data_IF_310549956548
#
_entry.id   IF_310549956548
#
_cell.length_a   1.000
_cell.length_b   1.000
_cell.length_c   1.000
_cell.angle_alpha   90.00
_cell.angle_beta   90.00
_cell.angle_gamma   90.00
#
_symmetry.space_group_name_H-M   'P 1'
#
loop_
_entity.id
_entity.type
_entity.pdbx_description
1 polymer ?
#
# COMPACT_ATOMS: atom_id res chain seq x y z
N UNK A 1 -8.08 19.02 -30.70
CA UNK A 1 -7.12 19.37 -29.80
C UNK A 1 -6.65 18.03 -29.28
N UNK A 2 -4.96 17.84 -29.22
CA UNK A 2 -5.01 16.10 -29.22
C UNK A 2 -4.35 16.41 -27.28
N UNK A 3 -4.97 14.98 -27.13
CA UNK A 3 -5.09 14.46 -26.01
C UNK A 3 -3.38 14.09 -25.70
N UNK A 4 -2.77 14.63 -24.61
CA UNK A 4 -1.65 14.39 -24.09
C UNK A 4 -2.16 13.53 -23.15
N UNK A 5 -1.89 12.06 -23.54
CA UNK A 5 -1.97 10.97 -22.42
C UNK A 5 -0.31 10.72 -21.28
N UNK A 6 -0.51 11.37 -20.33
CA UNK A 6 0.60 11.20 -19.20
C UNK A 6 1.26 9.70 -19.78
N UNK A 7 2.07 9.64 -19.48
CA UNK A 7 3.01 8.10 -19.09
C UNK A 7 3.84 8.14 -17.92
N UNK A 8 3.30 7.72 -16.81
CA UNK A 8 3.48 7.39 -15.93
C UNK A 8 4.27 6.31 -15.94
N UNK A 9 5.75 6.54 -15.58
CA UNK A 9 6.72 5.43 -15.54
C UNK A 9 6.86 4.91 -14.02
N UNK A 10 6.50 4.29 -13.53
CA UNK A 10 6.91 3.74 -12.09
C UNK A 10 8.58 3.56 -11.86
N UNK A 11 9.14 4.45 -11.22
CA UNK A 11 10.76 3.99 -11.42
C UNK A 11 10.74 3.10 -10.22
N UNK A 12 11.15 1.69 -10.59
CA UNK A 12 12.03 1.40 -9.15
C UNK A 12 13.46 1.64 -8.48
N UNK A 13 13.71 2.21 -7.21
CA UNK A 13 14.53 2.80 -6.98
C UNK A 13 15.74 1.64 -6.55
N UNK A 14 15.94 1.53 -8.04
CA UNK A 14 17.40 0.19 -8.46
C UNK A 14 18.43 0.25 -6.84
N UNK A 15 18.29 -0.29 -5.71
CA UNK A 15 19.09 -0.08 -4.82
C UNK A 15 21.12 -0.20 -5.74
N UNK A 16 21.35 1.14 -5.21
CA UNK A 16 22.83 0.82 -5.24
C UNK A 16 23.63 1.17 -4.09
N UNK A 17 23.92 0.12 -3.21
CA UNK A 17 24.79 0.73 -1.72
C UNK A 17 25.57 1.02 -2.67
N UNK A 18 26.38 1.95 -1.62
CA UNK A 18 27.68 2.47 -1.64
C UNK A 18 28.49 3.07 -2.48
N UNK A 19 28.57 4.18 -2.79
CA UNK A 19 29.85 5.38 -2.70
C UNK A 19 29.21 6.43 -2.47
N UNK A 20 30.12 7.24 -1.27
CA UNK A 20 30.34 8.77 -0.94
C UNK A 20 30.27 9.46 -2.24
N UNK A 21 29.09 10.27 -2.95
CA UNK A 21 29.56 10.99 -4.21
C UNK A 21 30.09 12.24 -3.90
N UNK A 22 30.60 13.38 -3.73
CA UNK A 22 31.01 14.73 -3.86
C UNK A 22 30.30 15.36 -4.72
N UNK A 23 29.75 16.78 -4.88
CA UNK A 23 29.38 17.24 -5.50
C UNK A 23 29.46 17.53 -7.14
N UNK A 24 29.18 17.07 -8.06
CA UNK A 24 29.27 17.55 -9.31
C UNK A 24 29.37 19.27 -10.00
N UNK A 25 30.21 19.55 -10.22
CA UNK A 25 30.21 20.80 -10.83
C UNK A 25 30.18 20.58 -12.73
N UNK A 26 29.14 20.45 -13.29
CA UNK A 26 28.97 20.66 -14.56
C UNK A 26 30.05 19.93 -15.74
N UNK A 27 29.31 18.84 -16.28
CA UNK A 27 29.23 18.63 -17.96
C UNK A 27 28.24 17.66 -18.92
N UNK A 28 28.40 17.81 -19.69
CA UNK A 28 26.97 17.68 -20.20
C UNK A 28 26.51 16.26 -21.12
N UNK A 29 25.30 15.98 -20.89
CA UNK A 29 24.86 14.79 -21.47
C UNK A 29 22.86 15.62 -21.63
N UNK A 30 22.59 14.67 -22.88
CA UNK A 30 21.03 15.26 -22.83
C UNK A 30 20.49 14.29 -22.52
N UNK A 31 20.03 14.51 -21.08
CA UNK A 31 19.26 13.81 -20.15
C UNK A 31 17.68 14.15 -20.58
N UNK A 32 17.27 14.08 -21.33
CA UNK A 32 15.74 14.40 -21.86
C UNK A 32 14.80 13.88 -20.46
N UNK A 33 14.84 14.59 -19.71
CA UNK A 33 13.82 14.89 -18.55
C UNK A 33 12.77 15.12 -18.32
N UNK A 34 11.73 14.39 -18.40
CA UNK A 34 10.33 15.25 -18.91
C UNK A 34 10.53 15.91 -17.45
N UNK A 35 10.46 17.40 -17.78
CA UNK A 35 10.00 18.37 -16.93
C UNK A 35 8.93 18.65 -16.13
N UNK A 36 8.30 18.01 -15.42
CA UNK A 36 7.49 18.57 -14.66
C UNK A 36 7.69 19.05 -13.42
N UNK A 37 7.90 19.94 -12.36
CA UNK A 37 8.62 20.51 -11.83
C UNK A 37 9.27 19.86 -10.31
N UNK A 38 10.00 18.94 -10.28
CA UNK A 38 11.13 18.97 -8.97
C UNK A 38 10.66 18.69 -7.46
N UNK A 39 9.10 17.54 -8.23
CA UNK A 39 9.01 17.73 -6.40
C UNK A 39 8.49 16.44 -5.85
N UNK A 40 9.64 15.97 -5.16
CA UNK A 40 9.14 14.46 -4.39
C UNK A 40 8.74 14.38 -3.51
N UNK A 41 7.67 13.81 -3.03
CA UNK A 41 6.56 13.89 -2.43
C UNK A 41 6.47 12.38 -2.01
N UNK A 42 6.60 11.91 -0.70
CA UNK A 42 7.01 10.55 0.14
C UNK A 42 5.43 10.88 1.01
N UNK A 43 4.68 9.07 1.49
CA UNK A 43 4.13 9.24 1.99
C UNK A 43 2.65 9.09 1.37
N UNK A 44 1.79 8.05 1.42
CA UNK A 44 0.58 7.72 0.85
C UNK A 44 -0.32 9.03 0.59
N UNK A 45 -1.28 9.47 2.01
CA UNK A 45 -2.14 10.54 2.05
C UNK A 45 -1.21 11.92 1.36
N UNK A 46 0.04 12.15 1.29
CA UNK A 46 0.64 13.31 1.17
C UNK A 46 0.90 13.21 -0.67
N UNK A 47 1.16 12.17 -1.01
CA UNK A 47 0.89 12.02 -2.48
C UNK A 47 -0.65 11.88 -3.05
N UNK A 48 -1.22 11.55 -2.06
CA UNK A 48 -2.90 11.26 -2.62
C UNK A 48 -3.47 13.03 -2.78
N UNK A 49 -3.21 13.74 -1.68
CA UNK A 49 -3.27 15.36 -1.94
C UNK A 49 -3.38 16.35 -3.01
N UNK A 50 -1.52 15.75 -3.36
CA UNK A 50 -0.84 16.18 -4.62
C UNK A 50 -1.54 15.84 -5.55
N UNK A 51 -1.89 14.20 -5.87
CA UNK A 51 -2.59 14.15 -6.78
C UNK A 51 -3.95 14.59 -6.98
N UNK A 52 -4.63 14.68 -6.15
CA UNK A 52 -6.23 15.70 -6.49
C UNK A 52 -6.16 17.07 -6.74
N UNK A 53 -4.94 17.63 -5.71
CA UNK A 53 -4.51 19.09 -6.70
C UNK A 53 -4.37 19.17 -7.60
N UNK A 54 -3.28 18.38 -8.41
CA UNK A 54 -2.80 18.78 -9.68
C UNK A 54 -3.48 18.16 -10.48
N UNK A 55 -4.66 16.91 -10.35
CA UNK A 55 -5.59 16.06 -10.92
C UNK A 55 -6.79 15.96 -10.83
N UNK A 56 -7.62 16.94 -10.61
CA UNK A 56 -8.78 17.30 -10.12
C UNK A 56 -9.88 16.54 -10.54
N UNK A 57 -9.78 15.74 -11.78
CA UNK A 57 -10.46 14.87 -12.10
C UNK A 57 -10.03 13.60 -12.97
N UNK A 58 -10.37 12.24 -12.66
CA UNK A 58 -11.29 12.34 -11.73
C UNK A 58 -11.42 12.08 -10.21
N UNK A 59 -12.29 13.01 -9.58
CA UNK A 59 -12.40 13.11 -8.02
C UNK A 59 -12.32 11.48 -7.42
N UNK A 60 -11.61 12.02 -6.36
CA UNK A 60 -11.48 11.47 -4.97
C UNK A 60 -11.76 11.99 -3.83
N UNK A 61 -12.29 11.26 -3.08
CA UNK A 61 -12.74 11.74 -1.52
C UNK A 61 -11.47 11.49 -0.43
N UNK A 62 -10.48 12.17 -0.08
CA UNK A 62 -9.60 11.55 0.48
C UNK A 62 -9.47 11.57 2.62
N UNK A 63 -10.58 12.67 2.72
CA UNK A 63 -10.96 12.47 4.19
C UNK A 63 -12.10 12.19 4.45
N UNK A 64 -12.93 11.47 5.01
CA UNK A 64 -14.07 11.21 5.82
C UNK A 64 -13.77 10.60 7.59
N UNK A 65 -14.94 10.81 8.25
CA UNK A 65 -15.36 10.40 9.69
C UNK A 65 -15.66 8.99 9.21
N UNK A 66 -16.39 8.67 8.54
CA UNK A 66 -16.58 7.40 8.37
C UNK A 66 -15.33 6.42 7.98
N UNK A 67 -14.75 6.74 6.60
CA UNK A 67 -13.66 6.12 5.94
C UNK A 67 -12.09 6.22 7.58
N UNK A 68 -12.49 7.28 7.82
CA UNK A 68 -11.19 7.18 8.99
C UNK A 68 -11.19 6.05 10.47
N UNK A 69 -13.11 5.84 10.19
CA UNK A 69 -13.40 4.59 11.67
C UNK A 69 -13.24 3.56 10.62
N UNK A 70 -13.58 3.04 9.29
CA UNK A 70 -13.51 2.10 8.37
C UNK A 70 -11.90 1.29 9.00
N UNK A 71 -10.72 2.27 8.33
CA UNK A 71 -9.53 2.23 8.19
C UNK A 71 -9.31 1.59 9.81
N UNK A 72 -9.65 2.27 10.91
CA UNK A 72 -9.32 1.88 12.22
C UNK A 72 -9.84 0.57 12.70
N UNK A 73 -10.97 0.05 12.58
CA UNK A 73 -11.47 -1.31 12.46
C UNK A 73 -10.94 -2.33 12.15
N UNK A 74 -10.54 -2.18 10.40
CA UNK A 74 -10.25 -3.40 9.72
C UNK A 74 -8.94 -3.17 10.50
N UNK A 75 -8.23 -2.11 9.95
CA UNK A 75 -6.47 -3.06 10.90
C UNK A 75 -6.82 -3.26 12.46
N UNK A 76 -7.44 -2.52 13.13
CA UNK A 76 -7.39 -3.66 14.23
C UNK A 76 -8.10 -4.83 14.16
N UNK A 77 -8.86 -5.40 13.12
CA UNK A 77 -9.37 -6.77 13.35
C UNK A 77 -9.07 -7.53 11.90
N UNK A 78 -8.51 -7.10 11.03
CA UNK A 78 -7.92 -7.69 9.79
C UNK A 78 -6.49 -7.91 9.92
N UNK A 79 -5.85 -6.46 10.45
CA UNK A 79 -4.39 -6.29 10.40
C UNK A 79 -3.71 -7.38 11.13
N UNK A 80 -3.77 -8.00 12.41
CA UNK A 80 -3.53 -9.24 12.73
C UNK A 80 -2.98 -10.29 11.98
N UNK A 81 -4.03 -11.01 11.49
CA UNK A 81 -4.33 -11.83 10.85
C UNK A 81 -3.57 -12.07 9.50
N UNK A 82 -3.76 -10.60 8.74
CA UNK A 82 -3.11 -10.44 7.29
C UNK A 82 -1.68 -10.04 7.78
N UNK A 83 -0.92 -9.98 9.06
CA UNK A 83 0.21 -9.68 9.46
C UNK A 83 1.24 -11.22 9.45
N UNK A 84 0.62 -11.91 10.42
CA UNK A 84 0.77 -13.57 10.54
C UNK A 84 1.15 -14.07 9.52
N UNK A 85 -0.02 -13.95 8.63
CA UNK A 85 0.08 -14.50 6.92
C UNK A 85 1.00 -14.53 6.79
N UNK A 86 1.23 -12.93 5.90
CA UNK A 86 1.47 -12.73 4.56
C UNK A 86 3.00 -11.90 4.74
N UNK A 87 3.54 -11.56 5.84
CA UNK A 87 4.36 -11.05 6.52
C UNK A 87 5.85 -12.21 5.89
N UNK A 88 6.04 -13.78 6.84
CA UNK A 88 6.55 -14.77 6.19
C UNK A 88 6.76 -15.25 5.10
N UNK A 89 5.90 -14.73 4.27
CA UNK A 89 5.53 -15.42 2.76
C UNK A 89 5.74 -14.42 1.70
N UNK A 90 6.15 -12.96 2.07
CA UNK A 90 6.32 -11.91 1.12
C UNK A 90 7.45 -11.87 0.72
N UNK A 91 8.72 -12.71 1.23
CA UNK A 91 9.96 -13.23 1.00
C UNK A 91 10.06 -13.75 -1.02
N UNK A 92 9.07 -14.92 -1.02
CA UNK A 92 8.58 -15.68 -1.93
C UNK A 92 8.41 -15.16 -3.36
N UNK A 93 8.05 -13.93 -2.92
CA UNK A 93 7.80 -12.67 -4.76
C UNK A 93 9.18 -11.66 -4.65
N UNK A 94 9.61 -11.75 -3.65
CA UNK A 94 10.89 -10.56 -3.86
C UNK A 94 11.64 -10.90 -5.26
N UNK A 95 13.02 -10.12 -5.33
CA UNK A 95 14.43 -10.42 -5.85
C UNK A 95 14.82 -10.77 -4.92
N UNK A 96 16.04 -11.78 -5.16
CA UNK A 96 17.13 -12.21 -4.45
C UNK A 96 17.99 -11.22 -3.14
N UNK A 97 17.91 -10.28 -3.91
CA UNK A 97 18.85 -8.60 -2.86
C UNK A 97 17.12 -8.10 -1.41
N UNK A 98 16.14 -7.99 -2.62
CA UNK A 98 15.24 -7.40 -1.40
C UNK A 98 14.82 -8.87 -0.68
N UNK A 99 14.81 -9.74 -0.50
CA UNK A 99 14.61 -11.25 0.38
C UNK A 99 16.16 -10.87 1.27
N UNK A 100 17.10 -10.98 0.81
CA UNK A 100 17.93 -10.90 1.92
C UNK A 100 17.71 -9.36 3.29
N UNK A 101 17.55 -8.49 2.34
CA UNK A 101 17.11 -7.16 3.14
C UNK A 101 16.24 -7.43 3.86
N UNK A 102 14.90 -7.74 3.60
CA UNK A 102 13.53 -8.24 4.25
C UNK A 102 13.79 -8.86 5.27
N UNK A 103 14.42 -10.17 5.56
CA UNK A 103 14.44 -11.11 6.36
C UNK A 103 15.39 -10.50 7.31
N UNK A 104 16.57 -9.84 6.99
CA UNK A 104 17.53 -9.26 7.92
C UNK A 104 16.56 -7.85 8.53
N UNK A 105 15.85 -7.61 8.40
CA UNK A 105 15.09 -6.32 8.51
C UNK A 105 14.13 -6.60 9.67
N UNK A 106 13.28 -8.03 9.51
CA UNK A 106 12.23 -8.17 10.01
C UNK A 106 12.47 -8.74 10.90
N UNK A 107 13.19 -9.84 10.79
CA UNK A 107 13.70 -10.31 12.11
C UNK A 107 14.53 -10.05 13.11
N UNK A 108 14.99 -8.92 13.02
CA UNK A 108 15.76 -8.05 13.58
C UNK A 108 14.82 -7.18 14.25
N UNK A 109 13.59 -7.12 13.57
CA UNK A 109 12.60 -6.00 14.35
C UNK A 109 11.64 -7.02 15.07
N UNK A 110 11.26 -7.96 14.79
CA UNK A 110 10.60 -9.21 15.45
C UNK A 110 11.33 -10.18 16.60
N UNK A 111 12.66 -9.88 16.72
CA UNK A 111 13.68 -10.67 17.34
C UNK A 111 13.96 -12.06 17.73
N UNK A 112 12.83 -12.85 16.51
CA UNK A 112 12.55 -14.29 15.70
C UNK A 112 12.50 -14.18 14.48
N UNK A 113 13.18 -15.59 14.38
CA UNK A 113 12.93 -15.79 12.66
C UNK A 113 11.37 -15.63 12.26
N UNK A 114 10.90 -15.27 10.19
CA UNK A 114 9.43 -14.61 10.85
C UNK A 114 8.51 -15.80 10.28
N UNK A 115 9.04 -17.79 10.37
CA UNK A 115 8.11 -18.52 10.23
C UNK A 115 7.51 -18.73 11.54
N UNK A 116 7.93 -18.15 12.60
CA UNK A 116 7.33 -18.31 13.93
C UNK A 116 6.46 -17.28 13.78
N UNK A 117 6.00 -16.50 13.05
CA UNK A 117 4.49 -15.91 13.29
C UNK A 117 3.28 -17.14 12.85
N UNK A 118 3.78 -18.01 11.91
CA UNK A 118 3.09 -18.66 11.35
C UNK A 118 2.36 -19.71 12.43
N UNK A 119 3.31 -19.85 13.68
CA UNK A 119 2.73 -20.86 14.81
C UNK A 119 1.38 -20.09 15.35
N UNK A 120 1.02 -18.61 14.88
CA UNK A 120 -0.25 -18.06 15.97
C UNK A 120 -1.36 -17.64 14.35
N UNK A 121 -1.28 -18.40 13.04
CA UNK A 121 -1.70 -17.97 12.22
C UNK A 121 -3.62 -18.46 12.26
N UNK A 122 -3.67 -19.76 12.86
CA UNK A 122 -5.09 -20.21 12.99
C UNK A 122 -5.62 -18.74 13.99
N UNK A 123 -4.91 -18.73 15.64
CA UNK A 123 -5.31 -17.92 16.31
C UNK A 123 -5.90 -16.73 15.79
N UNK A 124 -5.08 -16.13 15.00
CA UNK A 124 -5.62 -14.84 14.78
C UNK A 124 -6.70 -14.84 13.42
N UNK A 125 -7.01 -16.09 12.90
CA UNK A 125 -8.10 -15.96 11.88
C UNK A 125 -9.37 -16.68 12.62
N UNK A 126 -8.92 -16.97 14.01
CA UNK A 126 -10.09 -17.56 14.99
C UNK A 126 -10.58 -15.78 15.50
N UNK A 127 -10.06 -15.01 15.95
CA UNK A 127 -9.99 -13.96 15.84
C UNK A 127 -10.84 -12.62 15.24
N UNK A 128 -10.46 -13.16 14.39
CA UNK A 128 -10.83 -12.25 12.81
C UNK A 128 -12.27 -12.14 12.62
N UNK A 129 -12.97 -13.31 12.53
CA UNK A 129 -14.53 -13.28 12.17
C UNK A 129 -15.51 -11.80 12.45
N UNK A 130 -15.74 -11.77 13.81
CA UNK A 130 -16.36 -10.53 14.13
C UNK A 130 -15.98 -9.26 13.92
N UNK A 131 -14.95 -9.15 13.95
CA UNK A 131 -14.17 -7.78 13.83
C UNK A 131 -14.30 -7.03 11.98
N UNK A 132 -13.91 -8.14 11.53
CA UNK A 132 -14.31 -7.87 10.14
C UNK A 132 -15.18 -8.24 9.56
N UNK A 133 -16.06 -8.92 10.40
CA UNK A 133 -17.73 -8.69 10.09
C UNK A 133 -18.29 -6.89 10.37
N UNK A 134 -18.12 -6.69 11.29
CA UNK A 134 -17.91 -5.28 11.80
C UNK A 134 -17.35 -4.29 10.61
N UNK A 135 -16.81 -4.43 10.77
CA UNK A 135 -15.71 -3.72 9.86
C UNK A 135 -16.10 -3.30 8.13
N UNK A 136 -16.64 -4.88 7.86
CA UNK A 136 -17.41 -4.70 6.36
C UNK A 136 -18.78 -4.32 6.81
N UNK A 137 -19.14 -4.55 7.91
CA UNK A 137 -20.81 -3.85 7.87
C UNK A 137 -20.29 -2.03 7.85
N UNK A 138 -19.55 -1.38 8.57
CA UNK A 138 -19.29 -0.04 8.06
C UNK A 138 -18.82 0.28 6.89
N UNK A 139 -18.26 -0.23 6.08
CA UNK A 139 -18.28 -0.37 4.56
C UNK A 139 -19.14 -0.34 3.43
N UNK A 140 -20.06 -0.88 4.10
CA UNK A 140 -21.28 -0.95 3.46
C UNK A 140 -22.98 0.03 3.76
N UNK A 141 -22.04 1.09 5.10
CA UNK A 141 -22.99 2.05 5.26
C UNK A 141 -24.20 2.80 4.30
N UNK A 142 -23.64 3.46 2.80
CA UNK A 142 -23.08 3.77 2.11
C UNK A 142 -23.60 2.99 0.64
N UNK A 143 -24.00 1.66 0.83
CA UNK A 143 -24.17 0.88 -0.29
C UNK A 143 -25.19 1.01 -1.40
N UNK A 144 -26.34 1.20 -0.70
CA UNK A 144 -27.59 2.31 -1.70
C UNK A 144 -26.87 3.15 -2.32
N UNK A 145 -25.68 3.98 -2.18
CA UNK A 145 -25.86 5.39 -2.51
C UNK A 145 -24.77 5.51 -3.99
N UNK A 146 -24.10 3.96 -3.59
CA UNK A 146 -22.71 3.66 -4.88
C UNK A 146 -22.13 2.63 -4.38
N UNK A 147 -21.23 1.84 -5.48
CA UNK A 147 -20.74 0.87 -5.30
C UNK A 147 -19.12 1.33 -4.40
N UNK A 148 -18.88 2.43 -3.77
CA UNK A 148 -17.94 3.03 -2.84
C UNK A 148 -17.82 2.88 -1.46
N UNK A 149 -16.92 2.98 -0.53
CA UNK A 149 -17.54 3.18 0.72
C UNK A 149 -18.40 4.37 1.74
N UNK A 150 -18.47 5.52 0.69
CA UNK A 150 -18.86 6.60 0.63
C UNK A 150 -20.01 7.13 -0.18
N UNK A 151 -20.20 6.05 -0.81
CA UNK A 151 -21.30 6.06 -1.91
C UNK A 151 -20.47 6.47 -3.48
N UNK A 152 -20.90 7.05 -3.74
CA UNK A 152 -20.74 7.76 -5.67
C UNK A 152 -19.42 7.37 -6.36
N UNK A 153 -18.79 8.52 -5.32
CA UNK A 153 -17.47 8.61 -6.11
C UNK A 153 -16.02 7.36 -5.01
N UNK A 154 -15.03 7.29 -5.27
CA UNK A 154 -13.83 6.40 -4.51
C UNK A 154 -13.61 7.51 -3.77
N UNK A 155 -12.82 6.65 -2.89
CA UNK A 155 -12.39 7.25 -1.46
C UNK A 155 -10.94 6.96 -1.56
N UNK A 156 -10.17 7.68 -0.58
CA UNK A 156 -8.67 7.21 0.22
C UNK A 156 -9.21 5.75 0.92
N UNK A 157 -10.19 5.46 1.34
CA UNK A 157 -10.45 4.80 2.10
C UNK A 157 -10.56 3.36 1.29
N UNK A 158 -11.42 3.50 0.15
CA UNK A 158 -11.48 2.61 -0.95
C UNK A 158 -9.87 1.59 -1.15
N UNK A 159 -9.15 2.98 -1.51
CA UNK A 159 -7.77 2.54 -2.00
C UNK A 159 -6.82 2.25 -0.80
N UNK A 160 -6.94 2.22 -0.04
CA UNK A 160 -6.55 1.66 1.14
C UNK A 160 -7.06 0.29 1.76
N UNK A 161 -8.32 -0.11 1.47
CA UNK A 161 -8.78 -1.58 1.35
C UNK A 161 -8.49 -2.61 0.16
N UNK A 162 -8.40 -2.08 -0.99
CA UNK A 162 -8.03 -2.30 -2.19
C UNK A 162 -6.99 -2.79 -2.17
N UNK A 163 -5.83 -2.19 -1.89
CA UNK A 163 -4.35 -1.95 -1.71
C UNK A 163 -4.18 -3.01 -0.76
N UNK A 164 -4.99 -3.33 0.57
CA UNK A 164 -4.80 -4.24 1.23
C UNK A 164 -4.78 -5.72 0.81
N UNK A 165 -6.02 -6.00 0.29
CA UNK A 165 -6.60 -7.29 -0.14
C UNK A 165 -5.74 -6.89 -1.53
N UNK A 166 -5.07 -6.44 -2.61
CA UNK A 166 -4.65 -6.83 -3.68
C UNK A 166 -3.37 -7.33 -3.14
N UNK A 167 -2.88 -6.77 -2.07
CA UNK A 167 -1.57 -7.31 -1.48
C UNK A 167 -1.40 -8.54 -0.87
N UNK A 168 -2.46 -9.28 -0.24
CA UNK A 168 -2.77 -10.69 0.15
C UNK A 168 -2.92 -11.40 -1.20
N UNK A 169 -3.50 -10.80 -2.36
CA UNK A 169 -3.71 -11.99 -3.71
C UNK A 169 -2.13 -11.93 -3.90
N UNK A 170 -1.45 -10.89 -4.03
CA UNK A 170 -0.34 -11.23 -4.48
C UNK A 170 0.63 -11.97 -3.96
N UNK A 171 0.45 -12.14 -2.71
CA UNK A 171 2.12 -12.59 -1.57
C UNK A 171 1.21 -14.13 -1.40
N UNK A 172 -0.23 -14.48 -0.78
CA UNK A 172 -0.68 -15.33 -1.01
C UNK A 172 -2.13 -15.51 -1.13
N UNK A 173 -2.58 -16.50 -2.12
CA UNK A 173 -3.78 -16.49 -2.52
C UNK A 173 -4.69 -17.51 -1.58
N UNK A 174 -3.91 -18.22 -1.54
CA UNK A 174 -4.67 -18.68 -0.42
C UNK A 174 -4.89 -18.45 1.19
N UNK A 175 -4.49 -17.41 1.65
CA UNK A 175 -4.44 -15.92 2.33
C UNK A 175 -6.01 -15.26 2.16
N UNK A 176 -5.44 -14.62 0.42
CA UNK A 176 -6.86 -13.81 0.53
C UNK A 176 -8.18 -14.89 0.18
N UNK A 177 -8.36 -16.18 -0.46
CA UNK A 177 -9.68 -16.69 -0.41
C UNK A 177 -10.30 -16.82 0.77
N UNK A 178 -9.31 -16.80 2.07
CA UNK A 178 -9.75 -17.31 3.32
C UNK A 178 -11.22 -16.95 4.13
#
# INVERSE_FOLDING_TARGET
MAALTPEFTLYDLASTQGTSRPPSPRSPSPHTTPQHPTTFIMDSPAIAAFIETTHPAPEAVLTSDLGAQIEEKARKAVGPAFYVSLVPREWRILSPRSREYFHRMREAALGHPLEHLLAREDVAWDAFGDGARAAGALMRTHKEKGPFVLGEKPSFTDFVVAGALQNARVVEVGVWER
#
